data_IF_193802406341
#
_entry.id   IF_193802406341
#
_cell.length_a   1.000
_cell.length_b   1.000
_cell.length_c   1.000
_cell.angle_alpha   90.00
_cell.angle_beta   90.00
_cell.angle_gamma   90.00
#
_symmetry.space_group_name_H-M   'P 1'
#
loop_
_entity.id
_entity.type
_entity.pdbx_description
1 polymer ?
#
# COMPACT_ATOMS: atom_id res chain seq x y z
N UNK A 1 -49.84 -15.34 -17.12
CA UNK A 1 -49.75 -16.86 -17.32
C UNK A 1 -48.13 -17.12 -17.42
N UNK A 2 -47.18 -16.99 -16.61
CA UNK A 2 -47.36 -18.02 -15.18
C UNK A 2 -45.73 -18.31 -15.04
N UNK A 3 -45.98 -17.84 -13.71
CA UNK A 3 -44.95 -18.30 -12.42
C UNK A 3 -44.71 -19.78 -12.30
N UNK A 4 -42.99 -20.18 -12.52
CA UNK A 4 -42.58 -21.45 -11.75
C UNK A 4 -41.00 -21.14 -11.36
N UNK A 5 -41.03 -21.28 -10.02
CA UNK A 5 -40.05 -21.59 -9.01
C UNK A 5 -39.04 -22.70 -9.33
N UNK A 6 -37.82 -22.55 -9.25
CA UNK A 6 -37.20 -23.93 -9.09
C UNK A 6 -36.69 -24.22 -7.61
N UNK A 7 -37.03 -25.48 -7.38
CA UNK A 7 -36.44 -25.84 -6.24
C UNK A 7 -35.72 -26.77 -5.34
N UNK A 8 -35.16 -26.64 -4.43
CA UNK A 8 -33.78 -26.87 -3.97
C UNK A 8 -33.22 -28.63 -4.25
N UNK A 9 -34.30 -29.15 -5.13
CA UNK A 9 -34.06 -30.64 -5.48
C UNK A 9 -32.97 -31.04 -6.11
N UNK A 10 -32.21 -30.17 -7.02
CA UNK A 10 -31.87 -30.49 -8.34
C UNK A 10 -30.30 -30.40 -7.82
N UNK A 11 -29.95 -30.12 -7.11
CA UNK A 11 -28.44 -29.52 -6.37
C UNK A 11 -27.92 -31.47 -5.64
N UNK A 12 -29.05 -32.20 -5.27
CA UNK A 12 -28.33 -33.41 -4.55
C UNK A 12 -28.01 -34.54 -5.23
N UNK A 13 -28.02 -34.18 -6.79
CA UNK A 13 -27.95 -35.54 -7.58
C UNK A 13 -26.18 -35.54 -8.21
N UNK A 14 -25.32 -35.14 -8.07
CA UNK A 14 -24.18 -34.50 -9.42
C UNK A 14 -23.03 -34.91 -7.72
N UNK A 15 -22.85 -35.02 -6.50
CA UNK A 15 -21.88 -35.10 -5.86
C UNK A 15 -21.37 -37.08 -5.49
N UNK A 16 -22.25 -37.79 -5.83
CA UNK A 16 -21.58 -39.09 -5.89
C UNK A 16 -21.46 -39.58 -7.03
N UNK A 17 -19.97 -39.65 -7.64
CA UNK A 17 -19.26 -40.85 -8.33
C UNK A 17 -18.00 -40.35 -8.21
N UNK A 18 -16.48 -40.91 -7.68
CA UNK A 18 -15.83 -40.99 -8.00
C UNK A 18 -14.77 -41.72 -6.61
N UNK A 19 -15.25 -42.44 -6.02
CA UNK A 19 -14.08 -43.01 -4.97
C UNK A 19 -14.03 -44.45 -5.20
N UNK A 20 -13.68 -44.85 -5.83
CA UNK A 20 -13.01 -46.97 -6.16
C UNK A 20 -11.99 -46.93 -7.14
N UNK A 21 -10.66 -47.20 -6.85
CA UNK A 21 -9.86 -48.45 -6.88
C UNK A 21 -8.77 -47.87 -6.48
N UNK A 22 -7.66 -48.69 -6.08
CA UNK A 22 -6.56 -49.00 -6.18
C UNK A 22 -5.98 -49.78 -4.62
N UNK A 23 -6.10 -50.97 -4.42
CA UNK A 23 -5.05 -51.99 -3.40
C UNK A 23 -4.88 -53.14 -4.48
N UNK A 24 -3.89 -53.16 -4.61
CA UNK A 24 -2.91 -54.18 -5.21
C UNK A 24 -1.30 -54.52 -5.53
N UNK A 25 -0.47 -54.61 -4.74
CA UNK A 25 1.18 -54.55 -4.58
C UNK A 25 1.59 -55.98 -5.04
N UNK A 26 2.40 -56.40 -6.18
CA UNK A 26 3.99 -55.66 -5.65
C UNK A 26 5.30 -55.54 -6.29
N UNK A 27 6.06 -55.14 -5.22
CA UNK A 27 7.68 -55.09 -5.19
C UNK A 27 8.38 -55.09 -6.65
N UNK A 28 9.62 -54.75 -6.80
CA UNK A 28 10.80 -55.10 -7.13
C UNK A 28 11.96 -53.93 -6.72
N UNK A 29 13.06 -54.15 -6.08
CA UNK A 29 14.34 -52.86 -4.94
C UNK A 29 14.72 -53.27 -6.40
N UNK A 30 15.39 -51.95 -6.07
CA UNK A 30 17.08 -51.74 -6.24
C UNK A 30 17.60 -50.20 -6.14
N UNK A 31 18.67 -50.16 -5.25
CA UNK A 31 19.50 -48.86 -4.98
C UNK A 31 19.11 -47.79 -4.25
N UNK A 32 19.81 -46.99 -3.03
CA UNK A 32 19.88 -46.32 -2.27
C UNK A 32 21.32 -45.08 -2.40
N UNK A 33 22.00 -44.40 -1.79
CA UNK A 33 21.13 -42.81 -1.74
C UNK A 33 22.07 -41.81 -1.85
N UNK A 34 21.90 -40.14 -2.06
CA UNK A 34 22.49 -39.16 -1.44
C UNK A 34 21.57 -38.56 -0.56
N UNK A 35 22.00 -37.77 0.47
CA UNK A 35 21.28 -37.73 1.76
C UNK A 35 21.05 -35.97 1.35
N UNK A 36 20.05 -35.19 1.82
CA UNK A 36 19.94 -33.83 1.78
C UNK A 36 19.09 -33.61 3.07
N UNK A 37 20.48 -32.91 4.31
CA UNK A 37 19.88 -32.83 5.62
C UNK A 37 18.29 -32.39 5.50
N UNK A 38 17.35 -32.69 6.42
CA UNK A 38 16.30 -32.83 6.97
C UNK A 38 16.76 -31.44 8.21
N UNK A 39 16.45 -30.20 8.04
CA UNK A 39 16.26 -29.09 9.41
C UNK A 39 15.48 -29.27 10.06
N UNK A 40 15.79 -30.33 11.25
CA UNK A 40 14.92 -30.78 12.73
C UNK A 40 14.12 -29.33 12.95
N UNK A 41 12.51 -29.24 13.46
CA UNK A 41 12.47 -28.40 14.14
C UNK A 41 12.40 -29.09 15.94
N UNK A 42 13.43 -27.93 16.27
CA UNK A 42 13.52 -27.91 17.73
C UNK A 42 12.21 -26.90 18.50
N UNK A 43 11.31 -28.10 18.77
CA UNK A 43 10.35 -27.40 20.07
C UNK A 43 11.10 -26.84 21.02
N UNK A 44 10.59 -25.39 21.42
CA UNK A 44 11.27 -24.66 22.71
C UNK A 44 9.54 -23.76 23.23
N UNK A 45 9.90 -24.42 24.61
CA UNK A 45 9.04 -23.55 25.49
C UNK A 45 8.28 -22.21 25.52
N UNK A 46 7.01 -21.79 26.27
CA UNK A 46 6.76 -20.55 25.82
C UNK A 46 7.13 -18.98 26.60
N UNK A 47 7.34 -18.32 25.82
CA UNK A 47 7.65 -17.06 25.89
C UNK A 47 6.55 -16.24 26.57
N UNK A 48 6.85 -15.77 27.65
CA UNK A 48 5.79 -15.33 28.65
C UNK A 48 6.07 -13.63 28.03
N UNK A 49 5.01 -12.86 28.09
CA UNK A 49 5.23 -11.66 28.07
C UNK A 49 4.45 -11.19 26.41
N UNK A 50 3.32 -11.16 26.20
CA UNK A 50 2.56 -10.46 25.52
C UNK A 50 2.50 -8.80 26.02
N UNK A 51 2.95 -8.18 25.03
CA UNK A 51 2.45 -6.26 25.42
C UNK A 51 1.60 -6.08 25.21
N UNK A 52 0.63 -5.52 26.28
CA UNK A 52 -1.18 -5.08 25.43
C UNK A 52 -0.67 -3.69 25.37
N UNK A 53 -0.43 -3.37 23.99
CA UNK A 53 -0.61 -2.27 23.20
C UNK A 53 -1.77 -1.20 23.10
N UNK A 54 -3.14 -1.55 23.88
CA UNK A 54 -3.90 -0.56 24.41
C UNK A 54 -4.82 -1.16 25.37
N UNK A 55 -4.51 -0.54 26.97
CA UNK A 55 -5.47 -1.45 27.86
C UNK A 55 -6.60 0.27 28.12
N UNK A 56 -7.59 -0.05 28.34
CA UNK A 56 -8.60 0.94 28.89
C UNK A 56 -9.20 0.77 30.43
N UNK A 57 -8.15 -0.22 31.21
CA UNK A 57 -8.01 -0.53 32.46
C UNK A 57 -7.59 0.46 33.20
N UNK A 58 -8.27 0.74 34.58
CA UNK A 58 -7.80 1.75 35.30
C UNK A 58 -6.40 2.01 35.72
N UNK A 59 -5.87 3.37 35.32
CA UNK A 59 -4.90 4.32 35.58
C UNK A 59 -3.67 3.60 36.53
N UNK A 60 -2.90 3.13 35.81
CA UNK A 60 -1.03 3.39 37.00
C UNK A 60 -0.88 4.35 36.51
N UNK A 61 -0.13 4.74 38.09
CA UNK A 61 0.36 6.19 38.08
C UNK A 61 2.05 5.76 37.18
N UNK A 62 1.76 6.48 35.87
CA UNK A 62 3.28 6.58 35.01
C UNK A 62 2.93 6.70 33.86
N UNK A 63 1.45 6.50 33.41
CA UNK A 63 0.86 6.48 31.78
C UNK A 63 1.49 7.80 31.30
N UNK A 64 2.14 8.32 29.99
CA UNK A 64 2.89 9.69 29.20
C UNK A 64 1.23 10.13 29.09
N UNK A 65 1.04 11.03 29.12
CA UNK A 65 -0.17 11.93 27.85
C UNK A 65 0.22 12.60 27.54
N UNK A 66 -0.46 12.90 25.96
CA UNK A 66 -0.60 13.64 24.94
C UNK A 66 -1.78 14.39 24.65
N UNK A 67 -1.71 15.41 24.36
CA UNK A 67 -2.78 16.43 24.05
C UNK A 67 -2.79 16.71 22.53
N UNK A 68 -4.39 16.88 22.27
CA UNK A 68 -4.82 17.32 20.85
C UNK A 68 -6.06 18.04 21.12
N UNK A 69 -6.15 18.72 20.14
CA UNK A 69 -7.65 19.71 20.42
C UNK A 69 -9.12 19.00 20.46
N UNK A 70 -9.72 19.32 21.06
CA UNK A 70 -11.07 18.84 21.37
C UNK A 70 -11.79 19.44 19.79
N UNK A 71 -13.37 18.83 19.96
CA UNK A 71 -14.53 19.41 18.96
C UNK A 71 -13.66 18.79 17.30
N UNK A 72 -14.68 19.35 16.25
CA UNK A 72 -14.69 18.76 15.04
C UNK A 72 -12.93 18.07 14.76
N UNK A 73 -12.78 16.77 14.38
CA UNK A 73 -11.57 16.35 14.25
C UNK A 73 -11.16 16.18 12.48
N UNK A 74 -9.76 16.04 12.03
CA UNK A 74 -9.21 15.91 10.79
C UNK A 74 -8.29 14.45 10.89
N UNK A 75 -7.72 14.54 9.72
CA UNK A 75 -7.38 12.74 9.33
C UNK A 75 -5.65 13.01 10.49
N UNK A 76 -5.04 14.56 10.24
CA UNK A 76 -3.80 14.41 10.59
C UNK A 76 -3.73 14.25 12.18
N UNK A 77 -4.13 14.94 12.73
CA UNK A 77 -4.26 14.92 14.55
C UNK A 77 -4.63 13.27 14.72
N UNK A 78 -5.48 13.05 14.29
CA UNK A 78 -6.15 11.69 14.11
C UNK A 78 -5.16 10.65 14.31
N UNK A 79 -4.02 10.09 12.49
CA UNK A 79 -3.11 9.88 12.88
C UNK A 79 -1.86 10.43 13.90
N UNK A 80 -1.67 11.36 13.73
CA UNK A 80 -0.51 11.83 15.05
C UNK A 80 -0.26 11.27 16.17
N UNK A 81 -1.85 11.34 16.46
CA UNK A 81 -2.44 10.40 17.78
C UNK A 81 -1.97 9.32 18.00
N UNK A 82 -2.39 8.17 16.87
CA UNK A 82 -1.95 7.25 16.39
C UNK A 82 -0.41 6.78 16.59
N UNK A 83 0.40 7.79 15.40
CA UNK A 83 1.60 7.45 15.25
C UNK A 83 2.75 7.41 16.39
N UNK A 84 2.43 8.58 17.33
CA UNK A 84 3.15 9.09 18.68
C UNK A 84 2.94 7.94 19.39
N UNK A 85 1.91 6.69 19.47
CA UNK A 85 1.15 5.83 20.36
C UNK A 85 1.88 4.56 19.96
N UNK A 86 3.00 4.55 19.12
CA UNK A 86 3.90 3.25 18.58
C UNK A 86 5.14 3.56 18.92
N UNK A 87 5.45 4.63 19.06
CA UNK A 87 7.04 5.14 19.88
C UNK A 87 7.84 4.56 21.06
N UNK A 88 8.45 4.08 21.56
CA UNK A 88 9.27 3.85 22.64
C UNK A 88 8.84 4.70 23.58
N UNK A 89 9.01 5.99 23.39
CA UNK A 89 8.60 7.39 24.53
C UNK A 89 7.39 7.33 24.67
N UNK A 90 6.22 7.28 24.21
CA UNK A 90 4.63 7.10 24.21
C UNK A 90 3.92 5.96 24.24
N UNK A 91 4.27 4.79 24.22
CA UNK A 91 3.72 3.40 23.92
C UNK A 91 2.12 3.67 25.14
N UNK A 92 1.23 3.46 24.14
CA UNK A 92 0.53 3.08 25.17
C UNK A 92 -0.11 4.35 25.83
N UNK A 93 0.33 5.59 25.23
CA UNK A 93 -0.15 6.79 25.81
C UNK A 93 -1.46 7.20 26.16
N UNK A 94 -1.72 8.27 27.39
CA UNK A 94 -3.21 8.54 27.51
C UNK A 94 -3.93 9.86 26.23
N UNK A 95 -4.50 9.77 25.62
CA UNK A 95 -4.79 10.90 24.57
C UNK A 95 -6.15 11.78 25.20
N UNK A 96 -5.61 12.93 25.45
CA UNK A 96 -6.14 13.92 25.92
C UNK A 96 -6.11 15.13 25.20
N UNK A 97 -8.07 14.86 24.90
CA UNK A 97 -8.66 16.52 23.94
C UNK A 97 -8.98 17.26 24.61
N UNK A 98 -8.02 19.07 24.32
CA UNK A 98 -8.47 19.91 25.07
C UNK A 98 -7.83 21.25 23.99
N UNK A 99 -8.23 22.41 24.31
CA UNK A 99 -7.89 23.13 24.36
C UNK A 99 -7.46 24.75 25.16
N UNK A 100 -7.55 24.20 26.75
CA UNK A 100 -7.18 24.56 27.75
C UNK A 100 -5.50 24.62 27.79
N UNK A 101 -4.60 25.67 27.77
CA UNK A 101 -3.63 25.86 27.87
C UNK A 101 -3.21 25.75 28.98
N UNK A 102 -3.51 25.93 30.22
CA UNK A 102 -2.83 25.48 31.65
C UNK A 102 -2.51 23.79 31.07
N UNK A 103 -4.18 22.84 30.56
CA UNK A 103 -3.91 21.61 30.97
C UNK A 103 -2.78 21.20 30.19
N UNK A 104 -2.82 21.81 28.46
CA UNK A 104 -1.80 21.52 27.63
C UNK A 104 -0.12 21.66 28.28
N UNK A 105 0.13 22.45 28.80
CA UNK A 105 1.46 22.72 29.18
C UNK A 105 1.93 21.66 30.50
N UNK A 106 0.91 20.66 31.11
CA UNK A 106 0.85 19.52 31.99
C UNK A 106 1.06 18.41 30.82
N UNK A 107 1.19 18.45 30.09
CA UNK A 107 0.93 16.81 29.17
C UNK A 107 2.40 16.94 28.48
N UNK A 108 2.77 15.41 28.17
CA UNK A 108 4.50 15.13 28.04
C UNK A 108 4.89 15.73 26.30
N UNK A 109 3.35 15.61 25.33
CA UNK A 109 3.17 16.19 23.90
C UNK A 109 2.08 16.57 23.75
N UNK A 110 2.18 17.53 23.02
CA UNK A 110 1.09 18.14 22.40
C UNK A 110 0.99 18.22 20.86
N UNK A 111 0.25 18.04 19.91
CA UNK A 111 0.11 18.08 18.43
C UNK A 111 -1.10 18.56 18.07
N UNK A 112 -1.18 19.30 17.34
CA UNK A 112 -2.07 19.98 16.25
C UNK A 112 -2.66 20.94 17.10
N UNK A 113 -2.67 21.76 18.55
CA UNK A 113 -2.65 22.48 19.26
C UNK A 113 -1.64 22.84 20.06
N UNK A 114 -1.95 24.54 20.75
CA UNK A 114 -0.80 24.94 21.27
C UNK A 114 -0.25 26.21 20.55
N UNK A 115 -0.13 26.04 19.20
CA UNK A 115 0.55 27.05 18.52
C UNK A 115 2.01 27.20 18.84
N UNK A 116 2.71 26.19 18.45
CA UNK A 116 4.26 25.54 19.34
C UNK A 116 4.27 24.56 18.32
N UNK A 117 5.85 24.57 17.46
CA UNK A 117 6.14 23.44 17.20
C UNK A 117 7.94 23.62 17.64
N UNK A 118 8.52 22.52 18.98
CA UNK A 118 9.52 22.44 19.38
C UNK A 118 9.99 21.09 19.53
N UNK A 119 10.43 20.00 18.47
CA UNK A 119 10.44 18.94 18.85
C UNK A 119 11.11 18.53 20.38
N UNK A 120 12.05 19.57 20.65
CA UNK A 120 12.96 18.69 22.15
C UNK A 120 12.21 19.15 23.52
N UNK A 121 10.78 19.46 23.01
CA UNK A 121 9.67 19.40 24.18
C UNK A 121 8.39 18.98 23.74
N UNK A 122 7.96 18.00 22.68
CA UNK A 122 7.08 17.51 21.86
C UNK A 122 6.22 17.87 21.45
N UNK A 123 6.41 19.35 21.08
CA UNK A 123 5.57 20.21 20.58
C UNK A 123 5.25 20.09 19.33
N UNK A 124 3.97 19.49 18.73
CA UNK A 124 4.33 19.37 17.44
C UNK A 124 2.67 20.11 16.57
N UNK A 125 2.69 21.59 16.59
CA UNK A 125 1.45 22.37 15.97
C UNK A 125 1.96 22.76 15.01
N UNK A 126 1.25 22.86 13.63
CA UNK A 126 1.55 23.93 12.56
C UNK A 126 0.69 25.07 12.26
N UNK A 127 -0.18 25.10 12.94
CA UNK A 127 -1.42 26.66 12.73
C UNK A 127 -0.35 27.66 12.97
N UNK A 128 0.74 27.72 13.42
CA UNK A 128 1.28 29.39 13.78
C UNK A 128 1.85 29.97 12.64
N UNK A 129 1.46 31.43 12.44
CA UNK A 129 1.45 31.90 11.93
C UNK A 129 3.45 32.15 11.03
N UNK A 130 3.48 31.92 9.81
CA UNK A 130 4.78 31.97 9.22
C UNK A 130 5.40 30.28 9.67
N UNK A 131 4.56 29.55 9.98
CA UNK A 131 5.30 28.05 9.90
C UNK A 131 5.54 27.43 8.76
N UNK A 132 5.82 26.97 7.96
CA UNK A 132 7.16 26.92 6.15
C UNK A 132 7.39 25.50 6.69
N UNK A 133 7.53 24.39 7.99
CA UNK A 133 8.47 23.47 7.85
C UNK A 133 8.03 22.57 6.61
N UNK A 134 8.81 21.84 6.12
CA UNK A 134 8.63 20.84 5.40
C UNK A 134 9.27 19.26 4.80
N UNK A 135 9.29 18.14 5.16
CA UNK A 135 9.83 16.71 5.27
C UNK A 135 11.10 16.98 4.92
N UNK A 136 11.76 18.13 4.07
CA UNK A 136 13.07 17.93 3.55
C UNK A 136 13.04 16.85 1.96
N UNK A 137 14.14 16.44 2.09
CA UNK A 137 14.53 15.20 0.86
C UNK A 137 13.47 15.12 -0.65
N UNK A 138 13.42 16.88 -1.10
CA UNK A 138 13.17 17.29 -1.98
C UNK A 138 11.38 17.46 -2.10
N UNK A 139 11.15 17.21 -1.30
CA UNK A 139 9.19 17.73 -0.81
C UNK A 139 9.20 19.19 -0.32
N UNK A 140 8.14 19.74 -0.87
CA UNK A 140 7.54 20.88 -0.79
C UNK A 140 6.80 21.09 0.32
N UNK A 141 5.70 20.25 0.13
CA UNK A 141 4.78 20.10 0.90
C UNK A 141 4.48 20.52 2.55
N UNK A 142 3.65 21.72 2.95
CA UNK A 142 4.09 22.32 4.45
C UNK A 142 3.63 20.91 5.11
N UNK A 143 3.94 20.95 6.41
CA UNK A 143 3.32 19.84 7.40
C UNK A 143 2.38 19.96 8.25
N UNK A 144 1.63 18.43 8.09
CA UNK A 144 0.65 19.11 9.58
C UNK A 144 1.08 18.43 10.56
N UNK A 145 0.10 18.05 11.48
CA UNK A 145 0.74 17.25 12.66
C UNK A 145 1.23 15.89 12.36
N UNK A 146 0.42 15.48 11.40
CA UNK A 146 0.73 14.20 11.28
C UNK A 146 1.97 13.89 10.10
N UNK A 147 2.49 14.61 9.36
CA UNK A 147 3.71 14.94 8.87
C UNK A 147 4.62 15.33 10.08
N UNK A 148 4.65 16.18 10.39
CA UNK A 148 5.34 16.80 11.81
C UNK A 148 5.88 15.56 12.67
N UNK A 149 4.93 14.43 13.62
CA UNK A 149 5.05 12.98 13.91
C UNK A 149 6.01 12.39 13.27
N UNK A 150 5.62 11.92 11.88
CA UNK A 150 5.84 11.14 10.94
C UNK A 150 7.67 11.47 10.90
N UNK A 151 8.18 13.04 10.41
CA UNK A 151 9.32 13.13 10.77
C UNK A 151 10.05 12.76 11.77
N UNK A 152 9.55 12.70 12.96
CA UNK A 152 10.50 12.75 13.91
C UNK A 152 10.67 11.21 14.46
N UNK A 153 9.56 10.79 14.00
CA UNK A 153 9.46 9.32 15.08
C UNK A 153 9.02 8.04 13.97
N UNK A 154 9.22 8.55 12.50
CA UNK A 154 8.54 7.82 11.31
C UNK A 154 9.79 6.62 10.91
N UNK A 155 11.09 6.62 10.91
CA UNK A 155 12.05 6.09 10.98
C UNK A 155 12.32 5.44 12.04
N UNK A 156 11.59 5.25 13.34
CA UNK A 156 11.41 4.18 14.57
C UNK A 156 10.64 3.63 14.55
N UNK A 157 9.44 4.17 13.83
CA UNK A 157 8.47 3.30 13.98
C UNK A 157 8.86 2.41 12.65
N UNK A 158 9.41 2.49 11.74
CA UNK A 158 9.36 1.33 10.34
C UNK A 158 10.65 0.97 11.03
N UNK A 159 11.22 0.99 11.38
CA UNK A 159 12.82 0.38 12.17
C UNK A 159 12.06 -1.10 13.06
N UNK A 160 11.54 -0.75 13.99
CA UNK A 160 10.82 -1.22 14.71
C UNK A 160 9.50 -2.27 14.15
N UNK A 161 8.98 -1.90 13.31
CA UNK A 161 8.32 -2.83 12.41
C UNK A 161 9.09 -3.86 11.50
N UNK A 162 9.81 -3.30 11.04
CA UNK A 162 10.54 -4.14 10.39
C UNK A 162 11.69 -4.67 10.70
N UNK A 163 11.79 -5.11 12.47
CA UNK A 163 12.84 -5.51 13.58
C UNK A 163 14.45 -5.30 12.73
N UNK A 164 14.43 -3.74 12.28
CA UNK A 164 16.02 -3.32 11.58
C UNK A 164 16.43 -2.38 12.22
N UNK A 165 17.70 -1.70 12.16
CA UNK A 165 18.51 -0.59 12.92
C UNK A 165 17.85 0.74 12.01
N UNK A 166 17.53 1.45 12.66
CA UNK A 166 16.97 2.83 12.11
C UNK A 166 17.93 3.64 11.05
N UNK A 167 19.25 2.96 10.89
CA UNK A 167 19.85 3.57 10.03
C UNK A 167 19.79 2.55 8.50
N UNK A 168 19.04 1.41 8.56
CA UNK A 168 19.14 0.68 8.19
C UNK A 168 18.72 0.91 6.48
N UNK A 169 19.21 0.50 5.45
CA UNK A 169 18.82 1.26 4.29
C UNK A 169 17.51 1.22 3.76
N UNK A 170 16.87 0.05 4.04
CA UNK A 170 15.44 -0.39 4.00
C UNK A 170 14.32 0.31 4.58
N UNK A 171 14.89 0.80 5.94
CA UNK A 171 14.04 1.56 6.57
C UNK A 171 14.26 2.81 6.19
N UNK A 172 15.15 3.82 5.66
CA UNK A 172 15.57 4.88 4.78
C UNK A 172 14.59 4.51 3.44
N UNK A 173 14.94 3.78 2.96
CA UNK A 173 13.56 3.86 1.57
C UNK A 173 12.48 3.62 1.76
N UNK A 174 11.92 3.30 3.04
CA UNK A 174 10.29 2.88 3.20
C UNK A 174 10.19 3.97 3.86
N UNK A 175 11.18 4.94 4.53
CA UNK A 175 10.78 6.53 5.25
C UNK A 175 10.42 6.97 3.92
N UNK A 176 11.19 7.48 3.09
CA UNK A 176 10.84 8.43 1.86
C UNK A 176 9.31 7.75 1.20
N UNK A 177 9.09 6.44 1.03
CA UNK A 177 8.17 5.83 0.56
C UNK A 177 6.82 5.99 1.00
N UNK A 178 6.53 5.67 2.33
CA UNK A 178 5.94 5.84 3.13
C UNK A 178 5.36 7.24 3.05
N UNK A 179 6.08 8.12 3.34
CA UNK A 179 5.84 9.81 3.07
C UNK A 179 5.28 10.12 2.09
N UNK A 180 6.11 9.95 0.88
CA UNK A 180 5.36 10.22 -0.62
C UNK A 180 3.95 9.73 -0.61
N UNK A 181 3.70 8.01 -0.51
CA UNK A 181 2.75 8.11 -1.10
C UNK A 181 1.44 7.85 0.22
N UNK A 182 1.54 8.15 1.41
CA UNK A 182 0.87 8.56 2.44
C UNK A 182 0.54 9.47 2.95
N UNK A 183 1.62 9.97 4.22
CA UNK A 183 1.43 11.45 4.91
C UNK A 183 1.22 12.22 3.77
N UNK A 184 2.38 12.57 2.78
CA UNK A 184 2.46 13.82 1.80
C UNK A 184 0.75 14.53 1.76
N UNK A 185 0.12 13.37 1.54
CA UNK A 185 -1.61 13.45 1.10
C UNK A 185 -2.29 14.17 2.33
N UNK A 186 -1.98 13.47 3.73
CA UNK A 186 -2.74 14.12 4.58
C UNK A 186 -1.98 15.41 5.24
N UNK A 187 -0.80 15.41 4.99
CA UNK A 187 0.00 16.99 4.75
C UNK A 187 -0.83 18.10 4.02
N UNK A 188 -0.80 17.76 2.94
CA UNK A 188 -1.57 18.58 1.62
C UNK A 188 -3.20 18.84 1.78
N UNK A 189 -3.63 17.99 2.50
CA UNK A 189 -5.14 18.44 2.58
C UNK A 189 -5.36 19.17 3.87
N UNK A 190 -4.62 19.00 4.71
CA UNK A 190 -4.75 19.71 6.02
C UNK A 190 -4.54 21.32 6.07
N UNK A 191 -3.12 21.40 5.60
CA UNK A 191 -3.02 22.93 5.29
C UNK A 191 -3.61 23.12 4.03
N UNK A 192 -4.69 22.60 3.10
CA UNK A 192 -5.43 23.66 2.24
C UNK A 192 -4.90 23.25 1.04
N UNK A 193 -3.69 22.55 0.43
CA UNK A 193 -2.92 22.34 -0.77
C UNK A 193 -3.88 21.79 -1.74
N UNK A 194 -3.98 21.97 -2.90
CA UNK A 194 -4.68 21.21 -4.03
C UNK A 194 -3.60 20.69 -4.61
N UNK A 195 -3.98 19.32 -5.09
CA UNK A 195 -3.07 17.80 -5.97
C UNK A 195 -2.66 18.72 -7.15
N UNK A 196 -3.18 19.57 -7.71
CA UNK A 196 -2.91 20.56 -9.23
C UNK A 196 -3.50 21.95 -8.95
N UNK A 197 -2.67 22.50 -9.88
CA UNK A 197 -3.03 24.01 -10.33
C UNK A 197 -4.57 23.59 -10.37
N UNK A 198 -5.61 24.70 -10.31
CA UNK A 198 -6.75 24.62 -10.77
C UNK A 198 -7.24 25.62 -11.09
N UNK A 199 -7.17 25.81 -12.14
CA UNK A 199 -7.43 26.78 -13.05
C UNK A 199 -8.97 26.15 -13.82
N UNK A 200 -9.45 25.20 -13.46
CA UNK A 200 -10.87 24.56 -14.20
C UNK A 200 -11.22 23.64 -12.70
N UNK A 201 -13.04 23.64 -13.02
CA UNK A 201 -13.34 22.38 -11.67
C UNK A 201 -12.48 21.10 -12.32
N UNK A 202 -12.66 20.35 -10.94
CA UNK A 202 -12.44 18.46 -10.96
C UNK A 202 -13.65 17.97 -12.07
N UNK A 203 -13.01 17.24 -12.93
CA UNK A 203 -13.69 16.47 -13.80
C UNK A 203 -15.14 15.65 -12.90
N UNK A 204 -14.86 15.11 -11.36
CA UNK A 204 -15.51 14.54 -10.97
C UNK A 204 -14.91 14.77 -9.14
N UNK A 205 -16.12 14.65 -8.65
CA UNK A 205 -15.61 14.71 -6.83
C UNK A 205 -15.41 13.27 -6.44
N UNK A 206 -14.45 13.47 -5.79
CA UNK A 206 -14.34 11.94 -5.26
C UNK A 206 -13.80 12.71 -3.28
N UNK A 207 -14.87 11.92 -2.77
CA UNK A 207 -14.92 11.80 -1.38
C UNK A 207 -14.35 10.24 -0.82
N UNK A 208 -13.66 9.58 -1.11
CA UNK A 208 -13.51 8.21 -0.86
C UNK A 208 -12.14 8.39 0.08
N UNK A 209 -11.16 9.34 -0.43
CA UNK A 209 -9.93 9.60 0.72
C UNK A 209 -10.00 9.23 1.97
N UNK A 210 -8.86 9.35 2.20
CA UNK A 210 -8.83 8.97 3.57
C UNK A 210 -9.35 10.12 4.32
N UNK A 211 -9.27 11.44 5.04
CA UNK A 211 -9.37 12.47 5.54
C UNK A 211 -10.78 12.17 5.22
N UNK A 212 -11.50 12.44 3.77
CA UNK A 212 -12.94 12.42 3.80
C UNK A 212 -13.86 11.45 4.69
N UNK A 213 -13.31 10.08 4.86
CA UNK A 213 -13.69 8.50 5.67
C UNK A 213 -13.86 9.67 7.07
N UNK A 214 -12.63 9.93 7.72
CA UNK A 214 -12.39 10.47 9.13
C UNK A 214 -13.44 11.58 9.15
N UNK A 215 -13.32 12.42 8.67
CA UNK A 215 -14.00 13.11 8.57
C UNK A 215 -15.78 13.38 8.91
N UNK A 216 -16.22 11.81 8.29
CA UNK A 216 -17.62 11.32 8.23
C UNK A 216 -17.89 10.61 9.89
N UNK A 217 -16.62 10.12 10.65
CA UNK A 217 -16.90 10.14 11.59
C UNK A 217 -17.00 11.01 13.01
N UNK A 218 -16.89 12.20 12.36
CA UNK A 218 -17.11 13.38 13.17
C UNK A 218 -18.81 13.25 14.00
N UNK A 219 -19.29 14.05 15.11
CA UNK A 219 -20.23 13.43 15.41
C UNK A 219 -21.24 14.56 14.59
N UNK A 220 -22.39 14.07 14.28
CA UNK A 220 -23.16 15.12 13.02
C UNK A 220 -23.87 16.27 14.29
N UNK A 221 -24.54 17.36 13.25
CA UNK A 221 -24.75 18.55 13.27
C UNK A 221 -26.67 18.32 14.01
N UNK A 222 -26.66 17.65 13.90
CA UNK A 222 -28.09 16.99 14.14
C UNK A 222 -28.69 16.18 16.12
N UNK A 223 -27.12 16.00 16.16
CA UNK A 223 -27.23 14.44 17.51
C UNK A 223 -27.72 15.47 18.31
N UNK A 224 -28.60 15.30 19.48
CA UNK A 224 -28.56 15.74 20.64
C UNK A 224 -27.45 15.72 21.51
N UNK A 225 -26.71 14.57 21.53
CA UNK A 225 -25.67 14.25 22.20
C UNK A 225 -24.24 14.55 21.55
N UNK A 226 -23.96 15.64 22.28
CA UNK A 226 -22.85 16.45 22.01
C UNK A 226 -21.59 16.31 23.02
N UNK A 227 -21.84 15.25 23.39
CA UNK A 227 -20.85 15.07 24.91
C UNK A 227 -19.52 15.15 24.78
N UNK A 228 -18.38 15.28 25.32
CA UNK A 228 -16.91 14.90 25.34
C UNK A 228 -17.03 13.70 25.22
N UNK A 229 -17.58 12.48 25.89
CA UNK A 229 -17.59 11.23 25.96
C UNK A 229 -17.32 10.54 24.32
N UNK A 230 -18.79 11.16 23.80
CA UNK A 230 -19.29 10.67 22.18
C UNK A 230 -18.33 11.34 21.53
N UNK A 231 -17.77 12.52 21.68
CA UNK A 231 -16.45 12.93 20.57
C UNK A 231 -15.31 12.41 20.26
N UNK A 232 -15.02 12.06 21.97
CA UNK A 232 -13.76 11.00 22.42
C UNK A 232 -13.61 9.77 21.99
N UNK A 233 -14.43 9.07 21.80
CA UNK A 233 -15.35 7.49 21.26
C UNK A 233 -15.02 7.57 19.75
N UNK A 234 -15.42 8.92 18.93
CA UNK A 234 -15.31 9.13 17.69
C UNK A 234 -14.10 9.17 17.42
N UNK A 235 -13.54 10.02 18.38
CA UNK A 235 -11.73 10.55 17.73
C UNK A 235 -11.31 8.83 17.67
N UNK A 236 -11.49 8.53 18.74
CA UNK A 236 -11.03 7.02 18.76
C UNK A 236 -10.73 6.74 17.78
N UNK A 237 -12.28 6.15 16.91
CA UNK A 237 -12.54 5.46 15.77
C UNK A 237 -11.91 5.88 14.65
N UNK A 238 -11.69 7.03 14.48
CA UNK A 238 -10.97 8.16 13.58
C UNK A 238 -9.00 7.38 13.79
N UNK A 239 -8.39 7.37 14.90
CA UNK A 239 -7.76 7.13 15.30
C UNK A 239 -7.31 6.02 14.33
N UNK A 240 -7.81 5.11 15.15
CA UNK A 240 -8.17 3.16 14.54
C UNK A 240 -8.22 3.00 12.88
N UNK A 241 -9.30 4.17 12.58
CA UNK A 241 -9.51 4.40 10.91
C UNK A 241 -7.59 4.32 10.85
N UNK A 242 -7.28 5.72 11.06
CA UNK A 242 -6.36 6.24 10.23
C UNK A 242 -4.89 5.52 10.50
N UNK A 243 -4.73 5.14 11.70
CA UNK A 243 -3.35 4.31 11.96
C UNK A 243 -3.66 2.69 11.37
N UNK A 244 -5.12 2.20 11.18
CA UNK A 244 -4.65 1.09 10.29
C UNK A 244 -4.64 0.51 9.25
N UNK A 245 -4.64 2.16 8.35
CA UNK A 245 -4.56 2.17 7.52
C UNK A 245 -3.05 2.73 7.25
N UNK A 246 -2.49 3.19 7.92
CA UNK A 246 -1.04 3.97 7.96
C UNK A 246 -0.36 2.67 8.27
N UNK A 247 -0.46 1.37 9.40
CA UNK A 247 0.25 0.96 9.71
C UNK A 247 0.01 -0.85 8.18
N UNK A 248 -1.28 -0.50 7.34
CA UNK A 248 -1.50 -0.72 5.94
C UNK A 248 -0.07 -0.65 4.94
N UNK A 249 0.20 0.86 5.32
CA UNK A 249 2.00 0.85 4.68
C UNK A 249 2.80 0.19 4.94
N UNK A 250 2.89 0.01 6.26
CA UNK A 250 4.65 0.06 6.75
C UNK A 250 4.75 -1.43 7.19
N UNK A 251 3.44 -2.31 7.71
CA UNK A 251 4.11 -3.22 8.67
C UNK A 251 4.43 -4.84 7.69
N UNK A 252 5.68 -5.38 8.46
CA UNK A 252 5.70 -6.61 8.06
C UNK A 252 6.38 -7.44 9.24
N UNK A 253 5.31 -7.57 10.12
CA UNK A 253 5.58 -8.62 11.19
C UNK A 253 4.35 -9.20 11.72
N UNK A 254 4.11 -10.49 11.92
CA UNK A 254 2.97 -11.13 12.07
C UNK A 254 2.40 -10.81 13.80
N UNK A 255 1.25 -10.27 14.16
CA UNK A 255 0.03 -10.41 14.99
C UNK A 255 -0.41 -9.05 15.23
N UNK A 256 -1.05 -8.59 14.24
CA UNK A 256 -2.51 -7.77 14.73
C UNK A 256 -3.51 -8.79 14.22
N UNK A 257 -3.96 -9.48 14.46
CA UNK A 257 -5.13 -10.40 14.34
C UNK A 257 -6.01 -10.37 15.90
N UNK A 258 -5.58 -9.65 16.29
CA UNK A 258 -6.19 -9.97 17.96
C UNK A 258 -7.08 -8.29 18.34
N UNK A 259 -7.82 -8.73 18.44
CA UNK A 259 -8.92 -7.43 18.80
C UNK A 259 -9.01 -6.29 17.92
N UNK A 260 -9.44 -6.39 16.57
CA UNK A 260 -10.76 -5.60 16.25
C UNK A 260 -11.20 -6.25 15.22
N UNK A 261 -12.62 -6.47 15.77
CA UNK A 261 -13.66 -7.26 14.67
C UNK A 261 -13.46 -7.75 13.75
N UNK A 262 -13.68 -8.90 12.52
CA UNK A 262 -14.17 -9.31 11.46
C UNK A 262 -14.28 -8.64 10.72
N UNK A 263 -13.23 -8.12 10.32
CA UNK A 263 -13.04 -7.41 8.64
C UNK A 263 -11.73 -7.49 8.34
N UNK A 264 -11.99 -8.45 6.86
CA UNK A 264 -10.50 -8.74 6.19
C UNK A 264 -9.76 -7.07 5.88
N UNK A 265 -9.03 -6.84 6.06
CA UNK A 265 -7.64 -5.64 6.06
C UNK A 265 -7.02 -6.34 5.60
N UNK A 266 -7.24 -6.34 3.99
CA UNK A 266 -6.14 -6.77 3.14
C UNK A 266 -5.38 -5.75 2.63
N UNK A 267 -4.41 -4.89 3.03
CA UNK A 267 -3.22 -3.93 2.51
C UNK A 267 -1.86 -4.05 3.06
N UNK A 268 -1.91 -4.31 4.21
CA UNK A 268 -0.84 -4.12 5.29
C UNK A 268 0.62 -4.87 4.65
N UNK A 269 0.56 -5.71 4.20
CA UNK A 269 1.63 -6.23 3.14
C UNK A 269 2.56 -5.51 2.46
N UNK A 270 1.74 -4.68 1.58
CA UNK A 270 2.43 -4.02 0.48
C UNK A 270 3.67 -3.49 0.24
N UNK A 271 4.06 -2.45 1.05
CA UNK A 271 5.38 -1.62 0.63
C UNK A 271 6.59 -2.98 1.32
N UNK A 272 6.45 -3.44 2.66
CA UNK A 272 7.63 -3.84 2.82
C UNK A 272 7.63 -5.41 2.37
N UNK A 273 6.42 -6.34 1.99
CA UNK A 273 6.32 -7.42 1.69
C UNK A 273 6.50 -7.75 0.01
N UNK A 274 5.75 -6.87 -0.90
CA UNK A 274 5.78 -6.62 -1.90
C UNK A 274 6.57 -5.80 -2.70
N UNK A 275 6.08 -4.16 -2.46
CA UNK A 275 6.62 -3.74 -3.75
C UNK A 275 8.32 -3.80 -3.35
N UNK A 276 8.81 -3.79 -1.89
CA UNK A 276 10.57 -3.60 -1.75
C UNK A 276 10.88 -4.55 -2.65
N UNK A 277 10.77 -5.96 -2.07
CA UNK A 277 11.11 -7.26 -2.80
C UNK A 277 11.19 -6.57 -4.40
N UNK A 278 10.21 -5.99 -4.85
CA UNK A 278 9.73 -5.78 -6.10
C UNK A 278 11.03 -5.19 -6.98
N UNK A 279 11.55 -4.32 -5.91
CA UNK A 279 12.63 -3.37 -6.34
C UNK A 279 13.77 -4.38 -7.28
N UNK A 280 14.40 -5.06 -6.87
CA UNK A 280 15.20 -5.89 -6.70
C UNK A 280 14.91 -6.76 -8.04
N UNK A 281 13.93 -7.47 -8.82
CA UNK A 281 13.46 -7.50 -9.74
C UNK A 281 13.49 -6.82 -11.28
N UNK A 282 13.22 -5.77 -10.49
CA UNK A 282 13.14 -4.51 -12.13
C UNK A 282 14.46 -4.07 -12.23
N UNK A 283 15.28 -4.13 -10.74
CA UNK A 283 16.71 -3.95 -11.61
C UNK A 283 17.54 -4.71 -12.10
N UNK A 284 17.26 -6.02 -12.00
CA UNK A 284 17.81 -7.57 -12.89
C UNK A 284 17.01 -7.48 -13.86
N UNK A 285 15.64 -6.75 -13.96
CA UNK A 285 15.40 -7.00 -15.31
C UNK A 285 16.17 -5.87 -15.94
N UNK A 286 16.06 -4.61 -16.08
CA UNK A 286 16.61 -3.22 -16.37
C UNK A 286 17.93 -3.89 -16.56
N UNK A 287 18.68 -4.37 -15.92
CA UNK A 287 20.38 -4.81 -16.07
C UNK A 287 20.28 -5.96 -17.49
N UNK A 288 19.33 -6.88 -17.79
CA UNK A 288 19.46 -7.82 -18.61
C UNK A 288 18.42 -7.64 -19.79
N UNK A 289 17.97 -5.87 -19.67
CA UNK A 289 16.60 -5.64 -21.20
C UNK A 289 17.60 -5.72 -22.28
N UNK A 290 18.80 -5.90 -22.79
CA UNK A 290 19.60 -5.90 -23.98
C UNK A 290 19.35 -7.80 -24.70
N UNK A 291 19.25 -8.38 -23.81
CA UNK A 291 19.33 -9.70 -24.03
C UNK A 291 17.97 -9.87 -24.33
N UNK A 292 17.01 -9.00 -23.76
CA UNK A 292 15.26 -9.45 -24.11
C UNK A 292 15.18 -8.80 -25.68
N UNK A 293 15.84 -7.78 -25.88
CA UNK A 293 15.44 -7.26 -27.11
C UNK A 293 16.19 -6.24 -27.81
N UNK A 294 17.16 -5.93 -28.35
CA UNK A 294 18.28 -5.53 -28.85
C UNK A 294 17.89 -3.68 -29.13
N UNK A 295 16.59 -3.63 -28.73
CA UNK A 295 16.06 -2.06 -28.51
C UNK A 295 16.46 -1.07 -26.99
N UNK A 296 16.40 -2.70 -26.25
CA UNK A 296 16.59 -2.41 -24.77
C UNK A 296 15.44 -1.94 -24.54
N UNK A 297 13.77 -1.39 -25.46
CA UNK A 297 13.04 -0.71 -24.50
C UNK A 297 12.28 -1.37 -24.26
N UNK A 298 12.25 -2.99 -24.37
CA UNK A 298 10.89 -4.16 -23.86
C UNK A 298 11.86 -4.83 -22.34
N UNK A 299 10.81 -4.13 -21.30
CA UNK A 299 11.48 -5.34 -19.98
C UNK A 299 10.87 -6.39 -19.63
N UNK A 300 11.66 -7.75 -19.81
CA UNK A 300 10.98 -9.11 -19.26
C UNK A 300 11.13 -9.05 -17.57
N UNK A 301 9.97 -9.00 -17.26
CA UNK A 301 9.75 -9.26 -15.64
C UNK A 301 9.78 -11.06 -15.59
N UNK A 302 10.79 -11.63 -14.93
CA UNK A 302 10.63 -13.19 -14.97
C UNK A 302 9.40 -13.75 -13.91
N UNK A 303 9.21 -12.90 -13.07
CA UNK A 303 8.26 -12.88 -12.20
C UNK A 303 7.12 -11.85 -11.71
N UNK A 304 5.78 -11.79 -12.29
CA UNK A 304 5.19 -10.95 -12.05
C UNK A 304 5.56 -10.01 -10.48
N UNK A 305 5.44 -8.93 -10.28
CA UNK A 305 5.83 -7.68 -9.40
C UNK A 305 5.26 -6.57 -9.83
N UNK A 306 5.13 -5.32 -8.62
CA UNK A 306 4.40 -4.31 -8.62
C UNK A 306 6.15 -3.67 -9.39
N UNK A 307 5.88 -3.09 -10.08
CA UNK A 307 6.72 -2.79 -11.21
C UNK A 307 6.63 -1.28 -11.81
N UNK A 308 5.42 -0.50 -11.59
CA UNK A 308 5.98 0.40 -12.32
C UNK A 308 6.46 1.75 -11.70
N UNK A 309 5.95 1.88 -10.43
CA UNK A 309 6.83 3.09 -9.50
C UNK A 309 8.19 2.96 -9.19
N UNK A 310 8.75 1.58 -9.50
CA UNK A 310 10.30 1.52 -9.66
C UNK A 310 10.92 1.67 -10.56
N UNK A 311 10.23 1.21 -11.70
CA UNK A 311 10.46 1.56 -13.11
C UNK A 311 10.83 3.37 -13.26
N UNK A 312 9.79 3.96 -13.45
CA UNK A 312 10.04 5.43 -13.42
C UNK A 312 11.22 5.56 -12.42
N UNK A 313 11.47 5.46 -10.61
CA UNK A 313 12.28 6.09 -9.73
C UNK A 313 14.11 5.55 -10.57
N UNK A 314 14.05 4.36 -11.07
CA UNK A 314 15.17 3.49 -11.03
C UNK A 314 15.44 4.50 -12.62
N UNK A 315 14.66 4.26 -13.46
CA UNK A 315 15.23 5.19 -15.12
C UNK A 315 16.06 6.32 -14.41
N UNK A 316 15.48 7.18 -13.49
CA UNK A 316 16.03 8.47 -13.64
C UNK A 316 17.87 8.28 -12.63
N UNK A 317 17.33 7.55 -11.50
CA UNK A 317 18.38 7.05 -10.77
C UNK A 317 19.86 6.18 -11.70
N UNK A 318 19.38 5.30 -12.21
CA UNK A 318 20.48 4.65 -12.92
C UNK A 318 20.47 5.40 -14.62
N UNK A 319 20.00 6.48 -14.84
CA UNK A 319 20.12 7.52 -15.99
C UNK A 319 19.82 6.67 -17.32
N UNK A 320 18.78 5.54 -16.83
CA UNK A 320 18.50 4.70 -18.27
C UNK A 320 17.91 5.16 -19.31
N UNK A 321 18.69 5.04 -20.56
CA UNK A 321 18.75 5.48 -22.26
C UNK A 321 19.01 4.15 -23.12
N UNK A 322 17.63 4.06 -23.76
CA UNK A 322 16.41 4.53 -23.77
C UNK A 322 15.35 3.81 -23.12
N UNK A 323 14.69 4.94 -22.99
CA UNK A 323 13.39 4.91 -22.05
C UNK A 323 12.70 3.28 -22.67
N UNK A 324 12.69 2.41 -21.28
CA UNK A 324 11.29 1.27 -21.18
C UNK A 324 10.29 1.66 -22.28
N UNK A 325 9.67 0.96 -22.85
CA UNK A 325 8.21 1.05 -23.41
C UNK A 325 7.43 0.32 -23.13
N UNK A 326 7.60 -0.80 -22.90
CA UNK A 326 6.82 -2.01 -22.73
C UNK A 326 7.48 -3.20 -21.75
N UNK A 327 6.89 -3.76 -20.89
CA UNK A 327 6.74 -4.58 -19.90
C UNK A 327 6.30 -5.97 -19.92
N UNK A 328 7.16 -6.68 -20.04
CA UNK A 328 6.24 -8.24 -20.05
C UNK A 328 6.67 -8.91 -19.21
N UNK A 329 5.67 -10.02 -18.87
CA UNK A 329 5.79 -11.17 -18.03
C UNK A 329 4.55 -11.75 -17.88
N UNK A 330 4.61 -13.33 -17.83
CA UNK A 330 3.81 -14.01 -17.18
C UNK A 330 2.94 -14.20 -16.51
N UNK A 331 1.84 -14.25 -16.18
CA UNK A 331 0.74 -14.12 -15.49
C UNK A 331 0.87 -15.75 -14.59
N UNK A 332 1.11 -16.11 -13.25
CA UNK A 332 1.35 -17.16 -12.98
C UNK A 332 0.05 -18.20 -12.51
N UNK A 333 -1.15 -17.54 -12.31
CA UNK A 333 -2.53 -18.36 -12.36
C UNK A 333 -2.94 -18.68 -13.80
N UNK A 334 -2.88 -17.51 -14.83
CA UNK A 334 -3.33 -18.34 -16.43
C UNK A 334 -2.38 -18.52 -17.09
N UNK A 335 -1.09 -18.42 -16.68
CA UNK A 335 0.32 -18.71 -17.64
C UNK A 335 0.10 -18.14 -19.00
N UNK A 336 -0.65 -16.91 -19.14
CA UNK A 336 -0.60 -16.29 -20.52
C UNK A 336 -0.42 -15.18 -19.67
N UNK A 337 0.73 -15.17 -20.96
CA UNK A 337 1.81 -13.57 -20.90
C UNK A 337 1.08 -12.01 -21.34
N UNK A 338 1.30 -11.43 -20.59
CA UNK A 338 1.19 -9.80 -20.62
C UNK A 338 1.99 -8.87 -21.14
N UNK A 339 1.51 -7.93 -21.73
CA UNK A 339 2.28 -6.92 -22.48
C UNK A 339 1.69 -5.36 -22.02
N UNK A 340 2.39 -5.13 -21.43
CA UNK A 340 1.95 -3.47 -20.72
C UNK A 340 2.65 -1.92 -21.39
N UNK A 341 2.08 -0.88 -21.73
CA UNK A 341 2.96 -0.35 -21.34
C UNK A 341 3.25 0.79 -20.74
N UNK A 342 4.64 0.97 -20.42
CA UNK A 342 5.23 2.04 -19.44
C UNK A 342 4.67 3.17 -19.17
N UNK A 343 4.15 3.66 -17.80
CA UNK A 343 3.49 4.85 -17.80
C UNK A 343 4.25 6.19 -18.24
N UNK A 344 3.93 7.41 -18.59
CA UNK A 344 4.39 8.47 -18.46
C UNK A 344 4.54 9.19 -16.91
N UNK A 345 3.49 8.92 -16.60
CA UNK A 345 3.87 9.34 -14.71
C UNK A 345 2.58 8.50 -14.05
N UNK A 346 2.98 8.71 -12.60
CA UNK A 346 1.96 7.63 -11.64
C UNK A 346 0.65 8.58 -11.79
N UNK A 347 0.47 9.77 -11.84
CA UNK A 347 -0.75 10.02 -11.95
C UNK A 347 -1.41 10.23 -13.08
N UNK A 348 -1.09 9.98 -14.62
CA UNK A 348 -1.66 9.88 -15.45
C UNK A 348 -2.08 8.57 -16.01
N UNK A 349 -3.10 8.19 -16.43
CA UNK A 349 -3.32 7.07 -17.36
C UNK A 349 -2.43 7.56 -18.80
N UNK A 350 -2.25 8.07 -18.93
CA UNK A 350 -1.05 8.37 -20.19
C UNK A 350 0.25 7.20 -20.13
N UNK A 351 0.34 6.16 -21.49
CA UNK A 351 0.89 5.48 -21.70
C UNK A 351 2.07 6.21 -22.96
N UNK A 352 3.64 5.72 -22.66
CA UNK A 352 4.68 6.12 -23.11
C UNK A 352 4.58 5.35 -24.94
N UNK A 353 4.24 4.60 -25.16
CA UNK A 353 3.60 3.60 -26.53
C UNK A 353 2.33 2.96 -25.87
N UNK A 354 1.11 3.37 -26.71
CA UNK A 354 -0.10 2.60 -26.92
C UNK A 354 0.38 1.24 -28.05
N UNK A 355 -0.51 -0.09 -27.99
CA UNK A 355 -0.53 -1.00 -29.37
C UNK A 355 -1.42 -0.33 -29.79
N UNK A 356 -1.03 -0.54 -31.25
CA UNK A 356 -1.47 -0.09 -32.23
C UNK A 356 -3.06 -0.30 -32.15
N UNK A 357 -3.94 0.84 -32.90
CA UNK A 357 -5.26 0.97 -32.84
C UNK A 357 -5.98 -0.05 -33.38
N UNK A 358 -5.29 -1.00 -34.71
CA UNK A 358 -6.01 -2.10 -35.47
C UNK A 358 -6.51 -2.71 -34.26
N UNK A 359 -5.57 -3.16 -33.29
CA UNK A 359 -5.70 -4.36 -32.52
C UNK A 359 -6.90 -4.08 -31.46
N UNK A 360 -7.32 -3.02 -30.62
CA UNK A 360 -7.22 -2.24 -29.64
C UNK A 360 -9.00 -3.03 -29.70
N UNK A 361 -9.48 -3.75 -28.53
CA UNK A 361 -10.83 -4.32 -28.43
C UNK A 361 -11.00 -5.52 -28.94
N UNK A 362 -9.78 -5.60 -29.79
CA UNK A 362 -9.55 -7.35 -30.61
C UNK A 362 -9.56 -8.24 -29.63
N UNK A 363 -9.82 -9.36 -29.80
CA UNK A 363 -9.88 -10.49 -29.13
C UNK A 363 -9.41 -11.96 -29.53
N UNK A 364 -8.92 -13.32 -29.17
CA UNK A 364 -8.58 -14.76 -30.19
C UNK A 364 -8.07 -14.38 -31.05
N UNK A 365 -8.98 -15.35 -31.92
CA UNK A 365 -8.26 -15.77 -33.56
C UNK A 365 -8.65 -14.42 -34.19
N UNK A 366 -9.16 -13.98 -34.07
CA UNK A 366 -9.61 -12.65 -34.81
C UNK A 366 -8.59 -11.34 -34.87
N UNK A 367 -7.69 -11.24 -33.75
CA UNK A 367 -6.21 -10.68 -32.95
C UNK A 367 -5.26 -11.42 -34.23
N UNK A 368 -5.19 -12.90 -33.89
CA UNK A 368 -4.48 -12.79 -33.99
C UNK A 368 -4.17 -13.28 -35.30
N UNK A 369 -5.41 -12.76 -35.99
CA UNK A 369 -5.58 -12.59 -37.82
C UNK A 369 -5.19 -11.42 -38.18
N UNK A 370 -5.49 -10.51 -37.47
CA UNK A 370 -4.86 -8.89 -37.76
C UNK A 370 -3.89 -8.67 -37.18
N UNK A 371 -2.98 -9.21 -36.37
CA UNK A 371 -1.99 -9.19 -36.33
C UNK A 371 -0.76 -9.90 -37.15
N UNK A 372 -1.11 -10.62 -37.57
CA UNK A 372 -0.17 -11.97 -37.82
C UNK A 372 0.67 -12.65 -36.73
N UNK A 373 0.32 -12.50 -35.22
CA UNK A 373 0.75 -12.86 -34.21
C UNK A 373 0.48 -14.48 -33.74
N UNK A 374 0.26 -15.43 -33.83
CA UNK A 374 -0.25 -16.33 -33.24
C UNK A 374 -0.46 -16.17 -31.74
N UNK A 375 -1.80 -17.18 -31.32
CA UNK A 375 -2.13 -16.97 -29.58
C UNK A 375 -2.40 -15.90 -29.26
N UNK A 376 -2.89 -14.65 -29.74
CA UNK A 376 -3.31 -13.44 -29.19
C UNK A 376 -4.59 -13.78 -28.34
N UNK A 377 -4.51 -12.86 -27.09
CA UNK A 377 -5.83 -13.37 -25.90
C UNK A 377 -6.48 -12.47 -26.45
N UNK A 378 -6.29 -10.82 -26.15
CA UNK A 378 -7.02 -9.84 -25.84
C UNK A 378 -6.03 -8.40 -26.01
N UNK A 379 -6.55 -6.95 -26.81
CA UNK A 379 -5.76 -5.87 -26.55
C UNK A 379 -7.03 -5.06 -25.63
N UNK A 380 -6.27 -4.03 -24.94
CA UNK A 380 -7.36 -3.54 -23.83
C UNK A 380 -7.99 -2.42 -25.56
N UNK A 381 -8.73 -1.46 -25.03
CA UNK A 381 -9.41 -0.64 -26.38
C UNK A 381 -8.79 0.48 -25.93
N UNK A 382 -8.25 1.23 -24.91
CA UNK A 382 -6.73 2.07 -24.66
C UNK A 382 -5.67 1.56 -24.93
N UNK A 383 -5.65 0.52 -25.66
CA UNK A 383 -4.24 -0.27 -25.68
C UNK A 383 -3.06 0.27 -24.85
N UNK A 384 -3.07 0.16 -23.70
CA UNK A 384 -2.28 0.04 -22.77
C UNK A 384 -1.81 -1.34 -22.35
N UNK A 385 -2.32 -2.03 -22.29
CA UNK A 385 -2.41 -3.65 -22.31
C UNK A 385 -2.63 -4.86 -23.31
N UNK A 386 -1.85 -5.98 -23.60
CA UNK A 386 -2.34 -6.57 -24.48
C UNK A 386 -1.75 -8.41 -23.87
N UNK A 387 -2.65 -9.38 -24.30
CA UNK A 387 -1.59 -10.65 -23.74
C UNK A 387 -1.79 -11.15 -25.23
N UNK A 388 -0.90 -12.48 -24.64
CA UNK A 388 -0.79 -13.54 -25.44
C UNK A 388 -0.69 -15.11 -24.57
N UNK A 389 -0.96 -15.94 -25.53
CA UNK A 389 -0.48 -17.54 -25.06
C UNK A 389 0.64 -17.82 -24.75
N UNK A 390 2.02 -17.41 -25.45
CA UNK A 390 3.31 -17.38 -25.38
C UNK A 390 4.19 -16.16 -25.45
N UNK A 391 5.54 -16.77 -24.43
CA UNK A 391 6.06 -15.12 -24.76
C UNK A 391 7.22 -14.68 -25.71
N UNK A 392 7.33 -15.54 -26.74
CA UNK A 392 7.60 -15.20 -28.02
C UNK A 392 6.46 -14.05 -28.99
N UNK A 393 5.08 -14.50 -28.98
CA UNK A 393 3.83 -13.72 -29.53
C UNK A 393 3.36 -12.12 -28.63
N UNK A 394 4.32 -12.53 -26.89
CA UNK A 394 4.02 -10.86 -26.51
C UNK A 394 5.45 -10.30 -26.54
N UNK A 395 6.63 -11.18 -27.07
CA UNK A 395 7.35 -10.37 -27.45
C UNK A 395 7.33 -9.17 -28.89
N UNK A 396 6.78 -10.63 -29.82
CA UNK A 396 6.11 -9.93 -31.05
C UNK A 396 5.54 -9.04 -31.08
N UNK A 397 4.48 -8.52 -30.24
CA UNK A 397 3.34 -7.71 -29.79
C UNK A 397 4.14 -6.30 -30.00
N UNK A 398 4.77 -6.65 -28.56
CA UNK A 398 6.01 -5.12 -28.10
C UNK A 398 6.93 -4.66 -28.82
N UNK A 399 7.58 -5.95 -30.21
CA UNK A 399 8.07 -5.59 -30.70
C UNK A 399 7.57 -4.87 -32.14
N UNK A 400 6.04 -5.09 -32.79
CA UNK A 400 5.48 -4.07 -33.92
C UNK A 400 4.93 -3.13 -33.12
N UNK A 401 4.43 -3.25 -31.77
CA UNK A 401 3.97 -2.00 -31.08
C UNK A 401 5.13 -0.75 -31.01
N UNK A 402 6.41 -1.22 -30.97
CA UNK A 402 7.81 -0.79 -30.79
C UNK A 402 7.68 0.41 -32.12
N UNK A 403 7.45 -0.32 -33.63
CA UNK A 403 8.13 0.08 -34.79
C UNK A 403 6.74 0.64 -35.25
N UNK A 404 5.61 0.41 -34.95
CA UNK A 404 3.84 1.61 -35.60
C UNK A 404 4.21 2.69 -35.01
N UNK A 405 3.98 3.55 -36.10
CA UNK A 405 3.80 5.07 -35.92
C UNK A 405 2.65 5.12 -34.76
N UNK A 406 3.03 5.96 -33.74
CA UNK A 406 2.00 6.29 -32.51
C UNK A 406 0.50 6.21 -32.96
#
# INVERSE_FOLDING_TARGET
MGCTKLTEYEYALRAEKWTAALSMLPIRRWWRPIASRSFAYLSGSPIAGTVAYYSTASHGTGTKRVGTHNGCFHCDEALACFMICLTAKFSGAEIVRTRDIQLLDTLDAVLDVGGEYHPSRDRYDHHQKGFNEVFGHGFVTKLSSAGLIYKHYGEEIIATELQLDKGHKNVQCLYLAVYKNFIEAIDATDNGINQYDIDQPPKYVNNTYLSSRIGRLNPEWIDLDQSSEKENAAFHQAMMLAGGEFLAVVSLSRLVQTVVTNQNYLSISFYARSWLPARSIVIESLEARSNVDPSSQILLLKKFCPWNLHLLDLEKELKINPLIMFVIYQDERTKIWRVQAAPVSPEKFDCRKRLPEPWRGFQGDELSEITGIPGCVFVHMAGFMGKNRTYEGALAMARTALRSSS
#
